data_IF_211633084108
#
_entry.id   IF_211633084108
#
_cell.length_a   1.000
_cell.length_b   1.000
_cell.length_c   1.000
_cell.angle_alpha   90.00
_cell.angle_beta   90.00
_cell.angle_gamma   90.00
#
_symmetry.space_group_name_H-M   'P 1'
#
loop_
_entity.id
_entity.type
_entity.pdbx_description
1 polymer ?
#
# COMPACT_ATOMS: atom_id res chain seq x y z
N UNK A 1 16.08 28.35 27.55
CA UNK A 1 15.47 29.63 27.13
C UNK A 1 16.22 30.09 25.88
N UNK A 2 14.76 30.44 24.90
CA UNK A 2 15.26 31.13 23.65
C UNK A 2 15.25 32.57 23.90
N UNK A 3 16.89 32.89 24.02
CA UNK A 3 17.37 34.41 24.30
C UNK A 3 17.85 34.89 22.98
N UNK A 4 17.19 35.08 22.20
CA UNK A 4 17.57 35.77 20.68
C UNK A 4 16.86 37.00 19.86
N UNK A 5 17.75 37.70 19.49
CA UNK A 5 17.11 38.40 18.62
C UNK A 5 16.02 38.50 18.05
N UNK A 6 15.20 39.15 17.80
CA UNK A 6 13.69 39.14 17.02
C UNK A 6 14.04 38.85 15.41
N UNK A 7 12.65 37.86 15.27
CA UNK A 7 12.67 37.52 13.92
C UNK A 7 12.40 38.35 12.79
N UNK A 8 12.78 38.73 11.73
CA UNK A 8 13.07 39.62 10.65
C UNK A 8 11.74 39.73 9.97
N UNK A 9 11.08 38.82 10.05
CA UNK A 9 9.27 38.64 9.93
C UNK A 9 8.84 38.54 11.45
N UNK A 10 7.52 39.56 11.88
CA UNK A 10 6.82 39.13 13.02
C UNK A 10 5.76 38.20 12.76
N UNK A 11 5.97 37.62 13.39
CA UNK A 11 4.99 36.56 14.10
C UNK A 11 5.60 35.01 12.90
N UNK A 12 6.49 34.68 12.68
CA UNK A 12 6.99 33.62 12.05
C UNK A 12 7.88 32.99 12.46
N UNK A 13 7.82 31.81 13.89
CA UNK A 13 8.58 31.33 14.47
C UNK A 13 9.10 29.91 13.47
N UNK A 14 10.58 30.45 12.78
CA UNK A 14 11.29 29.56 11.98
C UNK A 14 12.76 29.85 12.34
N UNK A 15 13.66 28.95 12.36
CA UNK A 15 15.10 29.27 12.67
C UNK A 15 15.98 30.14 11.37
N UNK A 16 15.18 30.15 10.36
CA UNK A 16 15.69 31.01 9.42
C UNK A 16 15.59 32.38 8.98
N UNK A 17 14.39 32.61 10.40
CA UNK A 17 13.98 33.82 10.37
C UNK A 17 14.56 34.54 11.75
N UNK A 18 15.29 34.01 11.95
CA UNK A 18 16.21 34.45 13.31
C UNK A 18 17.64 35.73 13.01
N UNK A 19 17.99 36.56 13.23
CA UNK A 19 19.14 37.07 13.05
C UNK A 19 20.50 37.10 13.43
N UNK A 20 20.75 35.69 13.78
CA UNK A 20 21.81 35.30 14.81
C UNK A 20 22.82 34.98 13.67
N UNK A 21 24.03 35.20 13.65
CA UNK A 21 24.94 34.78 12.67
C UNK A 21 25.72 33.57 13.37
N UNK A 22 25.04 32.97 14.47
CA UNK A 22 25.85 32.29 15.49
C UNK A 22 24.93 30.66 15.79
N UNK A 23 23.73 31.25 14.99
CA UNK A 23 23.08 29.33 15.03
C UNK A 23 22.41 28.46 13.77
N UNK A 24 23.63 27.72 13.93
CA UNK A 24 23.37 26.33 12.63
C UNK A 24 22.50 25.67 13.01
N UNK A 25 21.17 26.14 12.46
CA UNK A 25 20.08 25.75 13.08
C UNK A 25 19.41 25.82 11.77
N UNK A 26 18.88 24.10 10.96
CA UNK A 26 18.24 23.76 9.67
C UNK A 26 17.21 23.30 9.91
N UNK A 27 15.83 23.84 9.34
CA UNK A 27 14.40 23.88 9.37
C UNK A 27 14.23 23.06 8.03
N UNK A 28 13.24 21.42 7.93
CA UNK A 28 13.34 21.12 6.87
C UNK A 28 11.53 20.55 7.25
N UNK A 29 10.69 20.78 6.18
CA UNK A 29 9.53 20.46 6.49
C UNK A 29 8.97 19.75 5.21
N UNK A 30 8.65 18.83 4.72
CA UNK A 30 7.61 17.93 3.86
C UNK A 30 6.50 17.43 4.12
N UNK A 31 5.56 17.96 3.00
CA UNK A 31 4.22 17.45 3.33
C UNK A 31 4.29 16.37 2.04
N UNK A 32 3.54 15.30 2.43
CA UNK A 32 2.67 14.17 1.09
C UNK A 32 1.54 14.32 1.62
N UNK A 33 0.56 13.95 0.71
CA UNK A 33 -0.98 14.01 0.01
C UNK A 33 -0.99 12.80 -0.27
N UNK A 34 -2.06 12.19 -0.17
CA UNK A 34 -2.78 10.99 -0.80
C UNK A 34 -4.51 11.47 -1.11
N UNK A 35 -4.86 11.13 -2.05
CA UNK A 35 -6.36 11.03 -2.14
C UNK A 35 -6.77 9.98 -2.88
N UNK A 36 -7.50 9.24 -2.62
CA UNK A 36 -8.25 7.75 -2.48
C UNK A 36 -9.62 7.67 -2.55
N UNK A 37 -10.33 6.93 -4.06
CA UNK A 37 -11.46 6.09 -3.36
C UNK A 37 -11.09 5.13 -3.20
N UNK A 38 -12.54 4.34 -3.01
CA UNK A 38 -12.69 2.93 -2.58
C UNK A 38 -14.17 2.66 -3.17
N UNK A 39 -14.42 1.47 -3.65
CA UNK A 39 -15.56 0.65 -3.56
C UNK A 39 -15.55 -0.92 -3.17
N UNK A 40 -16.61 -1.10 -2.80
CA UNK A 40 -16.76 -2.39 -2.72
C UNK A 40 -18.45 -3.31 -2.65
N UNK A 41 -18.37 -4.44 -3.03
CA UNK A 41 -19.12 -5.22 -3.52
C UNK A 41 -19.69 -6.53 -2.87
N UNK A 42 -20.45 -6.85 -2.19
CA UNK A 42 -21.01 -8.78 -1.68
C UNK A 42 -21.52 -8.69 -2.13
N UNK A 43 -21.79 -10.17 -3.39
CA UNK A 43 -22.75 -10.65 -3.42
C UNK A 43 -22.66 -12.13 -2.94
N UNK A 44 -24.20 -12.47 -2.33
CA UNK A 44 -24.39 -13.64 -1.60
C UNK A 44 -25.48 -14.75 -2.46
N UNK A 45 -25.41 -15.78 -2.79
CA UNK A 45 -25.98 -16.84 -3.01
C UNK A 45 -26.51 -18.06 -2.71
N UNK A 46 -27.56 -18.19 -2.12
CA UNK A 46 -28.16 -19.48 -1.55
C UNK A 46 -27.28 -19.78 0.23
N UNK A 47 -27.01 -18.27 0.58
CA UNK A 47 -26.09 -18.40 2.17
C UNK A 47 -25.07 -19.33 2.01
N UNK A 48 -24.29 -19.61 0.97
CA UNK A 48 -23.68 -21.00 0.79
C UNK A 48 -22.44 -20.08 -0.44
N UNK A 49 -22.30 -19.63 -1.09
CA UNK A 49 -21.52 -19.25 -1.93
C UNK A 49 -21.40 -17.30 -1.81
N UNK A 50 -20.06 -17.02 -1.71
CA UNK A 50 -19.92 -15.77 -1.32
C UNK A 50 -18.68 -15.14 -2.76
N UNK A 51 -19.11 -13.61 -3.64
CA UNK A 51 -18.17 -13.31 -3.91
C UNK A 51 -17.95 -11.62 -3.72
N UNK A 52 -16.87 -11.80 -2.78
CA UNK A 52 -16.16 -10.06 -2.55
C UNK A 52 -15.61 -9.36 -3.49
N UNK A 53 -16.10 -8.06 -3.88
CA UNK A 53 -15.22 -7.31 -5.09
C UNK A 53 -14.99 -6.14 -4.14
N UNK A 54 -13.27 -5.99 -4.67
CA UNK A 54 -13.10 -4.40 -3.87
C UNK A 54 -12.06 -3.65 -5.08
N UNK A 55 -12.49 -2.51 -4.93
CA UNK A 55 -11.46 -1.65 -5.97
C UNK A 55 -11.22 -0.48 -5.20
N UNK A 56 -10.08 -0.34 -5.29
CA UNK A 56 -9.36 1.02 -4.50
C UNK A 56 -8.72 1.90 -5.75
N UNK A 57 -8.31 2.71 -5.82
CA UNK A 57 -7.69 3.70 -6.58
C UNK A 57 -7.07 5.17 -5.76
N UNK A 58 -5.91 5.42 -6.18
CA UNK A 58 -5.32 6.42 -4.99
C UNK A 58 -4.07 7.21 -6.47
N UNK A 59 -3.77 8.40 -5.59
CA UNK A 59 -3.37 9.42 -6.42
C UNK A 59 -2.56 10.32 -5.43
N UNK A 60 -1.05 9.91 -5.36
CA UNK A 60 -0.05 10.02 -4.14
C UNK A 60 0.52 10.96 -4.61
N UNK A 61 0.90 12.33 -3.90
CA UNK A 61 1.36 13.84 -4.78
C UNK A 61 2.97 12.98 -4.96
N UNK A 62 2.94 12.18 -4.65
CA UNK A 62 4.90 11.58 -5.28
C UNK A 62 4.87 11.04 -6.85
N UNK A 63 3.93 10.93 -7.08
CA UNK A 63 3.11 10.66 -8.32
C UNK A 63 2.90 11.64 -9.67
N UNK A 64 2.81 12.71 -8.74
CA UNK A 64 1.96 14.22 -9.50
C UNK A 64 2.41 14.24 -10.94
N UNK A 65 3.19 14.45 -11.12
CA UNK A 65 4.11 14.30 -12.85
C UNK A 65 4.80 13.66 -12.97
N UNK A 66 4.26 12.37 -12.71
CA UNK A 66 4.33 10.83 -13.85
C UNK A 66 3.49 10.94 -14.33
N UNK A 67 3.68 9.92 -15.69
CA UNK A 67 2.93 9.95 -16.63
C UNK A 67 1.68 8.99 -16.39
N UNK A 68 1.20 8.22 -15.09
CA UNK A 68 -0.11 7.35 -14.59
C UNK A 68 0.14 7.79 -13.22
N UNK A 69 -0.25 9.09 -12.70
CA UNK A 69 -0.38 9.44 -11.11
C UNK A 69 -1.42 8.53 -10.47
N UNK A 70 -2.02 7.49 -11.24
CA UNK A 70 -2.95 7.08 -10.74
C UNK A 70 -2.72 5.25 -10.84
N UNK A 71 -3.14 4.96 -9.29
CA UNK A 71 -2.61 3.58 -9.01
C UNK A 71 -3.97 2.84 -8.68
N UNK A 72 -4.26 1.90 -9.41
CA UNK A 72 -5.57 0.78 -9.30
C UNK A 72 -5.63 -0.28 -8.01
N UNK A 73 -5.70 -0.78 -7.18
CA UNK A 73 -5.37 -1.70 -6.60
C UNK A 73 -7.09 -2.61 -6.93
N UNK A 74 -7.33 -3.90 -7.73
CA UNK A 74 -8.48 -4.90 -7.43
C UNK A 74 -8.42 -5.55 -6.21
N UNK A 75 -9.57 -6.21 -6.18
CA UNK A 75 -9.29 -7.37 -4.98
C UNK A 75 -10.47 -8.05 -5.34
N UNK A 76 -10.63 -9.79 -5.28
CA UNK A 76 -11.58 -10.05 -5.55
C UNK A 76 -11.07 -11.49 -4.81
N UNK A 77 -12.22 -11.77 -3.91
CA UNK A 77 -13.07 -12.81 -3.11
C UNK A 77 -14.02 -14.13 -3.02
N UNK A 78 -13.62 -15.30 -3.15
CA UNK A 78 -14.76 -16.25 -3.48
C UNK A 78 -14.36 -16.95 -2.21
N UNK A 79 -15.67 -17.65 -1.66
CA UNK A 79 -15.90 -18.33 -0.77
C UNK A 79 -16.80 -19.34 -1.60
N UNK A 80 -16.92 -20.39 -0.49
CA UNK A 80 -17.66 -21.83 -0.98
C UNK A 80 -18.19 -22.36 0.31
N UNK A 81 -19.18 -22.25 1.06
CA UNK A 81 -19.62 -23.69 2.17
C UNK A 81 -19.92 -24.75 1.45
N UNK A 82 -19.05 -25.54 1.17
CA UNK A 82 -19.48 -26.71 0.45
C UNK A 82 -20.23 -27.78 0.74
N UNK A 83 -20.49 -28.07 2.41
CA UNK A 83 -21.85 -28.64 2.80
C UNK A 83 -22.84 -28.46 2.45
N UNK A 84 -23.05 -26.96 1.96
CA UNK A 84 -24.09 -26.48 1.79
C UNK A 84 -25.02 -26.78 0.19
N UNK A 85 -23.61 -26.04 -0.65
CA UNK A 85 -24.08 -26.50 -1.94
C UNK A 85 -24.34 -27.71 -2.47
N UNK A 86 -23.81 -28.94 -1.74
CA UNK A 86 -24.21 -30.36 -1.93
C UNK A 86 -25.57 -30.97 -1.35
N UNK A 87 -26.28 -31.60 -2.81
CA UNK A 87 -27.56 -32.18 -2.37
C UNK A 87 -27.87 -32.79 -1.06
N UNK A 88 -28.62 -32.44 0.10
CA UNK A 88 -29.14 -33.02 1.00
C UNK A 88 -28.99 -34.66 1.25
N UNK A 89 -28.60 -35.59 0.34
CA UNK A 89 -28.81 -37.28 -0.11
C UNK A 89 -27.41 -37.43 0.80
N UNK A 90 -26.20 -36.90 0.10
CA UNK A 90 -24.68 -36.62 -0.03
C UNK A 90 -24.52 -35.74 1.54
N UNK A 91 -24.98 -34.67 1.98
CA UNK A 91 -24.52 -33.89 2.68
C UNK A 91 -24.94 -34.86 3.94
N UNK A 92 -26.40 -35.71 4.26
CA UNK A 92 -26.49 -36.35 5.59
C UNK A 92 -25.90 -37.51 5.68
N UNK A 93 -24.91 -38.04 4.35
CA UNK A 93 -24.35 -38.93 4.75
C UNK A 93 -22.92 -38.96 4.95
N UNK A 94 -22.09 -37.39 4.67
CA UNK A 94 -21.11 -36.48 5.01
C UNK A 94 -20.97 -36.60 6.46
N UNK A 95 -22.54 -35.98 7.08
CA UNK A 95 -22.66 -35.28 8.08
C UNK A 95 -21.88 -36.15 9.47
N UNK A 96 -22.14 -37.34 9.72
CA UNK A 96 -21.72 -37.76 10.90
C UNK A 96 -19.43 -37.63 10.81
N UNK A 97 -19.41 -37.59 9.86
CA UNK A 97 -17.45 -37.17 9.83
C UNK A 97 -17.71 -36.17 9.61
N UNK A 98 -18.34 -35.04 8.45
CA UNK A 98 -17.81 -33.91 8.13
C UNK A 98 -18.71 -32.61 8.32
N UNK A 99 -18.76 -32.07 9.14
CA UNK A 99 -20.34 -31.26 9.57
C UNK A 99 -19.76 -29.99 8.82
N UNK A 100 -19.09 -29.76 8.63
CA UNK A 100 -18.80 -28.28 7.55
C UNK A 100 -17.75 -28.53 6.73
N UNK A 101 -17.63 -28.12 6.06
CA UNK A 101 -16.34 -27.40 4.63
C UNK A 101 -16.69 -25.99 3.90
N UNK A 102 -16.03 -25.53 4.29
CA UNK A 102 -15.44 -23.94 3.33
C UNK A 102 -14.53 -24.46 2.92
N UNK A 103 -14.30 -23.66 1.44
CA UNK A 103 -13.32 -23.27 0.30
C UNK A 103 -13.24 -21.85 0.22
N UNK A 104 -12.02 -21.01 0.45
CA UNK A 104 -11.69 -19.74 0.21
C UNK A 104 -10.80 -19.78 -0.98
N UNK A 105 -10.98 -18.86 -1.99
CA UNK A 105 -9.85 -18.16 -2.71
C UNK A 105 -9.84 -16.82 -2.85
N UNK A 106 -8.73 -16.03 -3.07
CA UNK A 106 -8.42 -14.82 -3.12
C UNK A 106 -7.96 -14.15 -4.08
N UNK A 107 -7.71 -13.06 -4.89
CA UNK A 107 -6.57 -12.54 -5.67
C UNK A 107 -6.75 -10.96 -5.01
N UNK A 108 -5.43 -10.52 -4.64
CA UNK A 108 -5.30 -9.40 -4.00
C UNK A 108 -4.00 -8.27 -4.58
N UNK A 109 -4.71 -7.13 -5.24
CA UNK A 109 -3.39 -6.13 -5.74
C UNK A 109 -3.36 -4.89 -4.82
N UNK A 110 -2.20 -5.14 -4.05
CA UNK A 110 -1.74 -3.30 -3.19
C UNK A 110 -0.53 -2.92 -3.55
N UNK A 111 -0.62 -1.72 -3.65
CA UNK A 111 0.65 -0.71 -4.00
C UNK A 111 1.20 -0.62 -2.39
N UNK A 112 2.38 -0.11 -2.66
CA UNK A 112 3.37 0.43 -1.72
C UNK A 112 3.35 1.50 -2.33
N UNK A 113 3.36 2.87 -0.99
CA UNK A 113 3.65 4.45 -1.27
C UNK A 113 5.34 4.30 -1.99
N UNK A 114 5.58 5.65 -2.61
CA UNK A 114 7.34 5.56 -2.86
C UNK A 114 7.83 5.89 -2.01
N UNK A 115 8.77 5.33 -1.29
CA UNK A 115 8.98 5.93 -0.07
C UNK A 115 10.17 7.30 -0.18
N UNK A 116 10.32 7.39 -1.52
CA UNK A 116 11.52 8.72 -1.77
C UNK A 116 10.96 9.54 -2.74
N UNK A 117 11.29 10.88 -2.67
CA UNK A 117 10.82 11.63 -3.01
C UNK A 117 11.66 12.56 -3.90
N UNK A 118 13.09 12.33 -4.26
CA UNK A 118 14.08 13.00 -4.82
C UNK A 118 13.29 11.78 -6.48
N UNK A 119 13.03 11.45 -6.40
CA UNK A 119 12.96 10.46 -7.85
C UNK A 119 11.16 11.15 -8.48
N UNK A 120 10.51 11.70 -7.75
CA UNK A 120 8.98 12.22 -8.53
C UNK A 120 9.66 13.12 -9.81
N UNK A 121 8.99 12.68 -10.72
CA UNK A 121 9.62 13.85 -11.78
C UNK A 121 9.11 15.42 -12.17
N UNK A 122 10.34 16.41 -12.04
CA UNK A 122 9.77 17.85 -12.40
C UNK A 122 10.41 18.17 -10.67
N UNK A 123 11.03 17.30 -9.96
CA UNK A 123 11.55 17.75 -8.51
C UNK A 123 12.71 18.18 -8.93
N UNK A 124 12.77 19.90 -8.26
CA UNK A 124 14.37 20.32 -8.33
C UNK A 124 14.96 20.70 -7.17
N UNK A 125 16.28 20.24 -6.76
CA UNK A 125 16.56 20.61 -5.60
C UNK A 125 17.62 21.42 -5.65
N UNK A 126 17.52 22.90 -5.16
CA UNK A 126 18.29 23.89 -5.13
C UNK A 126 19.18 24.03 -3.63
N UNK A 127 20.21 24.26 -3.64
CA UNK A 127 21.22 24.47 -2.61
C UNK A 127 21.56 25.95 -2.42
N UNK A 128 20.74 26.46 -1.13
CA UNK A 128 21.15 28.42 -1.36
C UNK A 128 22.20 28.57 -0.60
N UNK A 129 23.17 27.38 -0.36
CA UNK A 129 24.22 28.24 0.67
C UNK A 129 25.81 28.67 -0.08
N UNK A 130 25.52 28.57 -1.81
CA UNK A 130 26.62 28.58 -2.58
C UNK A 130 26.28 29.16 -3.74
N UNK A 131 25.28 29.72 -4.10
CA UNK A 131 24.60 30.48 -5.54
C UNK A 131 24.85 29.40 -6.41
N UNK A 132 25.27 28.24 -6.36
CA UNK A 132 25.59 27.43 -7.09
C UNK A 132 24.34 26.33 -7.40
N UNK A 133 23.87 25.95 -8.61
CA UNK A 133 22.99 24.80 -8.85
C UNK A 133 23.84 23.41 -8.77
N UNK A 134 23.67 22.79 -7.64
CA UNK A 134 24.29 21.60 -7.62
C UNK A 134 23.62 20.32 -8.21
N UNK A 135 24.40 19.73 -9.34
CA UNK A 135 23.51 18.44 -9.94
C UNK A 135 23.21 17.65 -8.78
N UNK A 136 21.63 17.03 -9.57
CA UNK A 136 20.62 16.29 -8.68
C UNK A 136 21.77 15.36 -8.07
N UNK A 137 21.74 14.26 -6.93
CA UNK A 137 22.23 13.16 -6.25
C UNK A 137 21.57 12.07 -7.22
N UNK A 138 20.57 12.51 -7.40
CA UNK A 138 19.39 11.51 -8.22
C UNK A 138 18.49 11.53 -9.08
N UNK A 139 18.83 11.00 -10.11
CA UNK A 139 17.85 11.46 -11.43
C UNK A 139 16.52 11.63 -11.33
N UNK A 140 15.47 12.04 -11.33
CA UNK A 140 14.36 12.02 -11.54
C UNK A 140 14.13 11.07 -12.83
N UNK A 141 12.97 9.98 -12.20
CA UNK A 141 12.75 9.13 -13.52
C UNK A 141 11.42 9.72 -13.72
N UNK A 142 10.86 9.82 -15.20
CA UNK A 142 9.65 10.20 -15.84
C UNK A 142 8.45 9.03 -15.38
N UNK A 143 8.96 7.62 -15.86
CA UNK A 143 8.49 6.74 -15.83
C UNK A 143 7.94 5.85 -14.55
N UNK A 144 7.82 7.00 -13.18
CA UNK A 144 8.23 5.83 -12.05
C UNK A 144 6.78 5.95 -11.48
N UNK A 145 6.53 4.61 -10.86
CA UNK A 145 5.81 3.26 -10.77
C UNK A 145 5.92 3.21 -9.66
N UNK A 146 4.18 3.13 -8.67
CA UNK A 146 4.82 2.47 -7.65
C UNK A 146 4.77 1.08 -7.76
N UNK A 147 5.16 0.74 -6.25
CA UNK A 147 5.54 -0.58 -6.18
C UNK A 147 4.30 -1.54 -6.29
N UNK A 148 4.03 -2.59 -6.63
CA UNK A 148 2.81 -3.15 -6.49
C UNK A 148 2.87 -5.11 -5.85
N UNK A 149 2.21 -5.30 -5.54
CA UNK A 149 2.26 -6.49 -4.41
C UNK A 149 1.17 -7.03 -4.74
N UNK A 150 1.41 -8.44 -5.43
CA UNK A 150 0.22 -9.67 -5.70
C UNK A 150 0.29 -10.50 -5.45
N UNK A 151 -0.88 -11.15 -4.54
CA UNK A 151 -1.15 -11.83 -4.08
C UNK A 151 -2.25 -13.37 -3.75
N UNK A 152 -2.09 -14.10 -4.53
CA UNK A 152 -3.04 -14.99 -4.50
C UNK A 152 -3.43 -16.05 -3.00
N UNK A 153 -4.08 -16.27 -2.56
CA UNK A 153 -4.76 -17.07 -1.77
C UNK A 153 -5.68 -18.55 -1.86
N UNK A 154 -5.37 -19.67 -1.34
CA UNK A 154 -6.71 -20.90 -1.27
C UNK A 154 -5.96 -21.07 0.02
N UNK A 155 -7.94 -21.17 0.33
CA UNK A 155 -7.43 -21.94 2.17
C UNK A 155 -9.04 -22.79 2.08
N UNK A 156 -8.81 -23.47 2.75
CA UNK A 156 -9.95 -24.73 3.37
C UNK A 156 -9.91 -24.51 5.05
N UNK A 157 -11.10 -24.69 5.30
CA UNK A 157 -12.00 -24.50 6.77
C UNK A 157 -12.68 -26.21 6.73
N UNK A 158 -12.47 -26.92 7.74
CA UNK A 158 -13.45 -28.06 8.35
C UNK A 158 -13.96 -28.21 9.50
N UNK A 159 -14.68 -28.84 9.69
CA UNK A 159 -15.33 -29.12 11.27
C UNK A 159 -15.58 -30.81 11.14
N UNK A 160 -14.93 -31.14 12.01
CA UNK A 160 -15.44 -33.04 11.76
C UNK A 160 -15.73 -33.30 12.93
N UNK A 161 -17.03 -34.68 13.43
CA UNK A 161 -17.55 -35.12 13.83
C UNK A 161 -18.12 -34.07 14.80
N UNK A 162 -19.26 -33.48 14.41
CA UNK A 162 -19.84 -32.42 14.60
C UNK A 162 -19.50 -31.34 15.66
N UNK A 163 -17.77 -31.18 15.07
CA UNK A 163 -16.87 -29.84 15.90
C UNK A 163 -16.16 -30.41 16.94
N UNK A 164 -16.29 -31.76 17.25
CA UNK A 164 -14.73 -32.18 18.40
C UNK A 164 -13.74 -31.60 17.47
N UNK A 165 -13.26 -31.65 16.06
CA UNK A 165 -12.13 -31.19 15.12
C UNK A 165 -12.12 -30.22 13.99
N UNK A 166 -11.72 -29.26 14.76
CA UNK A 166 -11.82 -27.96 13.24
C UNK A 166 -10.33 -28.15 12.81
N UNK A 167 -10.28 -28.13 11.49
CA UNK A 167 -8.66 -27.95 10.98
C UNK A 167 -9.13 -26.86 9.97
N UNK A 168 -8.05 -25.74 9.90
CA UNK A 168 -7.63 -25.08 8.82
C UNK A 168 -6.45 -25.13 8.09
N UNK A 169 -6.29 -25.13 6.70
CA UNK A 169 -5.11 -24.54 6.20
C UNK A 169 -5.54 -23.60 5.02
N UNK A 170 -3.94 -22.30 4.94
CA UNK A 170 -4.09 -21.51 3.96
C UNK A 170 -3.15 -21.56 3.27
N UNK A 171 -2.66 -21.92 1.36
CA UNK A 171 -1.36 -21.44 0.95
C UNK A 171 -1.84 -20.74 0.08
N UNK A 172 -0.44 -19.52 0.15
CA UNK A 172 -0.40 -18.15 -0.74
C UNK A 172 0.55 -17.76 -1.53
N UNK A 173 0.50 -17.09 -2.55
CA UNK A 173 1.61 -16.79 -3.51
C UNK A 173 1.63 -15.09 -3.18
N UNK A 174 2.76 -14.56 -3.34
CA UNK A 174 2.76 -13.45 -3.29
C UNK A 174 4.45 -12.88 -3.95
N UNK A 175 3.85 -11.90 -5.14
CA UNK A 175 4.56 -11.19 -5.72
C UNK A 175 4.81 -9.80 -5.61
N UNK A 176 6.14 -9.29 -5.99
CA UNK A 176 6.10 -7.67 -5.61
C UNK A 176 6.96 -7.37 -7.19
N UNK A 177 6.39 -6.43 -7.61
CA UNK A 177 6.59 -5.70 -8.86
C UNK A 177 6.96 -4.40 -9.27
N UNK A 178 7.83 -3.44 -9.94
CA UNK A 178 8.42 -2.33 -9.53
C UNK A 178 8.92 -1.92 -8.18
N UNK A 179 9.59 -2.90 -7.33
CA UNK A 179 10.40 -2.77 -6.42
C UNK A 179 11.49 -1.85 -6.57
N UNK A 180 12.07 -0.66 -6.21
CA UNK A 180 12.87 0.47 -6.10
C UNK A 180 14.08 -0.44 -5.24
N UNK A 181 15.42 -0.10 -6.04
CA UNK A 181 16.34 -0.77 -5.17
C UNK A 181 17.51 0.47 -5.62
N UNK A 182 18.24 0.95 -4.51
CA UNK A 182 19.19 1.88 -4.48
C UNK A 182 20.41 1.24 -4.50
N UNK A 183 21.41 1.45 -5.19
CA UNK A 183 22.38 0.91 -5.98
C UNK A 183 23.71 2.34 -5.65
N UNK A 184 24.92 2.05 -5.11
CA UNK A 184 25.69 2.55 -5.15
C UNK A 184 26.29 2.64 -6.64
N UNK A 185 26.61 3.68 -7.08
CA UNK A 185 27.36 3.14 -8.34
C UNK A 185 28.69 3.20 -8.16
N UNK A 186 29.66 2.73 -8.49
CA UNK A 186 30.90 2.44 -8.20
C UNK A 186 31.59 3.51 -9.72
N UNK A 187 32.30 4.60 -8.28
CA UNK A 187 32.71 5.71 -8.89
C UNK A 187 34.20 5.31 -9.73
N UNK A 188 34.17 4.95 -11.37
CA UNK A 188 34.66 4.30 -12.48
C UNK A 188 36.12 5.42 -12.44
#
# INVERSE_FOLDING_TARGET
GFGGHLSLIPNKFIFSNTNSLQSGGSEGSSRKSNFAVFASAELAWRSALFLTLTGRTDKPSQLVNSVDPWIFYPSIGLSAVVTDLIGSDLRAKLRPALSYLKVRTSFTEVGSPIPFTGLTPGTITHSMGSGKVEPFDYYPLPDLKAERTRSVELGIDSRWFGGALTFGATIYQSNTLNQLLETDLDPG
#
